data_IF_820596460908
#
_entry.id   IF_820596460908
#
_cell.length_a   1.000
_cell.length_b   1.000
_cell.length_c   1.000
_cell.angle_alpha   90.00
_cell.angle_beta   90.00
_cell.angle_gamma   90.00
#
_symmetry.space_group_name_H-M   'P 1'
#
loop_
_entity.id
_entity.type
_entity.pdbx_description
1 polymer ?
#
# COMPACT_ATOMS: atom_id res chain seq x y z
N UNK A 1 -19.97 -37.94 -3.32
CA UNK A 1 -19.86 -36.20 -4.05
C UNK A 1 -18.70 -37.06 -5.16
N UNK A 2 -19.27 -36.71 -6.57
CA UNK A 2 -18.39 -37.21 -7.69
C UNK A 2 -18.19 -35.73 -8.52
N UNK A 3 -17.01 -35.57 -8.60
CA UNK A 3 -16.03 -34.84 -9.22
C UNK A 3 -16.45 -34.22 -10.92
N UNK A 4 -16.63 -33.91 -11.79
CA UNK A 4 -16.58 -34.37 -13.32
C UNK A 4 -14.62 -34.21 -13.62
N UNK A 5 -14.79 -35.34 -14.69
CA UNK A 5 -13.36 -35.55 -15.00
C UNK A 5 -12.89 -34.58 -15.93
N UNK A 6 -13.55 -33.31 -16.44
CA UNK A 6 -13.20 -32.20 -16.95
C UNK A 6 -12.94 -31.19 -16.24
N UNK A 7 -12.93 -30.87 -15.13
CA UNK A 7 -12.96 -30.01 -14.00
C UNK A 7 -11.27 -30.03 -13.51
N UNK A 8 -10.69 -28.72 -13.76
CA UNK A 8 -8.93 -28.51 -13.31
C UNK A 8 -9.01 -27.90 -12.38
N UNK A 9 -8.88 -28.32 -10.78
CA UNK A 9 -9.21 -27.86 -9.67
C UNK A 9 -7.87 -26.71 -9.15
N UNK A 10 -7.97 -25.69 -9.91
CA UNK A 10 -6.53 -24.86 -9.07
C UNK A 10 -6.58 -23.85 -7.81
N UNK A 11 -5.41 -24.37 -6.54
CA UNK A 11 -5.55 -24.03 -5.40
C UNK A 11 -4.31 -22.69 -5.26
N UNK A 12 -4.91 -21.86 -4.59
CA UNK A 12 -3.87 -20.79 -4.55
C UNK A 12 -3.95 -20.86 -3.51
N UNK A 13 -2.72 -20.50 -2.43
CA UNK A 13 -2.62 -20.06 -1.20
C UNK A 13 -2.00 -18.61 -1.05
N UNK A 14 -2.91 -17.88 -0.75
CA UNK A 14 -2.84 -16.84 -0.33
C UNK A 14 -2.62 -16.56 1.15
N UNK A 15 -0.81 -16.65 1.20
CA UNK A 15 -0.21 -16.28 2.40
C UNK A 15 -0.12 -14.81 2.43
N UNK A 16 -1.02 -13.95 3.46
CA UNK A 16 -0.49 -12.57 3.26
C UNK A 16 0.41 -12.88 5.15
N UNK A 17 1.66 -12.57 4.35
CA UNK A 17 2.45 -12.54 6.07
C UNK A 17 2.31 -11.58 7.08
N UNK A 18 2.12 -11.23 8.14
CA UNK A 18 1.83 -10.65 8.98
C UNK A 18 2.27 -9.17 8.71
N UNK A 19 2.14 -8.30 8.47
CA UNK A 19 2.96 -6.78 8.18
C UNK A 19 2.68 -6.14 9.61
N UNK A 20 3.92 -5.76 10.18
CA UNK A 20 3.44 -4.61 11.74
C UNK A 20 3.23 -3.36 10.61
N UNK A 21 2.74 -3.14 9.79
CA UNK A 21 2.01 -2.47 9.09
C UNK A 21 0.90 -1.73 8.82
N UNK A 22 0.52 -0.64 8.85
CA UNK A 22 -0.96 -0.75 8.59
C UNK A 22 -1.56 -0.92 6.95
N UNK A 23 -2.66 -1.41 6.84
CA UNK A 23 -3.55 -1.66 5.65
C UNK A 23 -3.04 -0.23 4.56
N UNK A 24 -2.93 0.77 4.87
CA UNK A 24 -2.99 1.68 4.15
C UNK A 24 -1.22 2.45 3.90
N UNK A 25 -0.58 2.40 5.04
CA UNK A 25 1.12 2.31 4.28
C UNK A 25 1.58 1.21 3.50
N UNK A 26 1.26 -0.18 3.43
CA UNK A 26 1.35 -1.33 2.64
C UNK A 26 0.76 -0.93 1.27
N UNK A 27 -0.47 -0.43 1.05
CA UNK A 27 -0.51 0.11 -0.47
C UNK A 27 0.22 1.16 -0.84
N UNK A 28 0.57 2.72 0.02
CA UNK A 28 1.46 3.23 0.07
C UNK A 28 2.49 2.70 -0.76
N UNK A 29 3.24 1.68 0.19
CA UNK A 29 4.19 1.24 0.08
C UNK A 29 4.68 0.33 -1.84
N UNK A 30 3.77 0.38 -2.23
CA UNK A 30 3.20 -0.27 -3.86
C UNK A 30 3.94 0.62 -4.68
N UNK A 31 3.99 1.93 -3.98
CA UNK A 31 4.41 2.96 -5.22
C UNK A 31 6.03 3.57 -4.79
N UNK A 32 6.90 2.56 -5.60
CA UNK A 32 8.31 2.80 -5.32
C UNK A 32 8.74 3.94 -5.90
N UNK A 33 7.86 4.66 -6.98
CA UNK A 33 8.38 6.28 -7.17
C UNK A 33 8.20 7.30 -5.98
N UNK A 34 6.59 7.02 -5.61
CA UNK A 34 7.14 8.01 -4.64
C UNK A 34 7.68 7.79 -2.92
N UNK A 35 8.39 6.32 -3.43
CA UNK A 35 8.98 6.00 -1.92
C UNK A 35 10.47 6.41 -2.24
N UNK A 36 11.23 6.70 -3.46
CA UNK A 36 12.17 6.83 -4.05
C UNK A 36 12.18 8.61 -3.64
N UNK A 37 11.25 9.06 -3.99
CA UNK A 37 11.49 10.28 -3.95
C UNK A 37 11.26 11.13 -2.52
N UNK A 38 10.64 10.07 -1.49
CA UNK A 38 10.56 10.59 -0.31
C UNK A 38 12.14 10.36 0.37
N UNK A 39 12.39 9.42 -0.09
CA UNK A 39 14.28 8.77 0.22
C UNK A 39 14.90 9.83 -0.45
N UNK A 40 14.99 10.61 -1.23
CA UNK A 40 16.08 11.58 -1.94
C UNK A 40 15.69 12.82 -1.24
N UNK A 41 14.44 13.16 -0.79
CA UNK A 41 13.83 14.39 -0.07
C UNK A 41 14.71 14.60 1.18
N UNK A 42 14.88 13.06 2.32
CA UNK A 42 15.31 13.05 3.65
C UNK A 42 16.74 12.94 3.37
N UNK A 43 17.36 12.63 2.02
CA UNK A 43 18.67 12.42 2.35
C UNK A 43 19.08 14.19 1.83
N UNK A 44 18.52 15.55 0.60
CA UNK A 44 18.54 16.42 0.93
C UNK A 44 18.57 17.49 1.88
N UNK A 45 17.57 16.94 2.67
CA UNK A 45 17.24 17.55 3.80
C UNK A 45 18.62 17.42 4.88
N UNK A 46 18.85 15.91 4.81
CA UNK A 46 20.22 15.76 5.91
C UNK A 46 21.43 16.72 5.29
N UNK A 47 21.30 16.89 4.09
CA UNK A 47 22.62 17.74 3.79
C UNK A 47 22.35 18.90 3.35
N UNK A 48 21.12 20.06 3.66
CA UNK A 48 20.39 21.31 3.57
C UNK A 48 20.47 21.87 2.51
N UNK A 49 20.48 20.80 1.48
CA UNK A 49 20.24 21.34 0.11
C UNK A 49 18.97 21.74 -0.43
N UNK A 50 18.44 23.37 -0.24
CA UNK A 50 17.09 23.97 -0.79
C UNK A 50 17.12 24.40 -1.82
N UNK A 51 18.26 23.95 -3.05
CA UNK A 51 17.71 23.48 -4.36
C UNK A 51 17.06 22.19 -4.89
N UNK A 52 18.17 21.16 -4.34
CA UNK A 52 17.68 19.81 -4.74
C UNK A 52 16.13 19.80 -3.62
N UNK A 53 15.62 19.71 -2.51
CA UNK A 53 15.03 19.77 -1.86
C UNK A 53 13.39 20.92 -2.56
N UNK A 54 13.42 21.84 -2.98
CA UNK A 54 12.06 22.45 -3.40
C UNK A 54 12.15 21.87 -5.24
N UNK A 55 13.40 21.43 -5.85
CA UNK A 55 13.08 20.36 -7.05
C UNK A 55 12.29 19.31 -6.75
N UNK A 56 12.50 18.53 -5.61
CA UNK A 56 11.80 17.40 -5.06
C UNK A 56 10.19 17.09 -4.66
N UNK A 57 10.15 18.39 -4.57
CA UNK A 57 9.32 18.91 -3.86
C UNK A 57 8.18 19.09 -5.01
N UNK A 58 8.74 19.77 -6.25
CA UNK A 58 7.97 20.08 -7.87
C UNK A 58 8.03 18.45 -8.00
N UNK A 59 8.77 17.67 -8.31
CA UNK A 59 8.04 16.34 -8.82
C UNK A 59 7.18 15.17 -7.66
N UNK A 60 7.31 15.42 -6.53
CA UNK A 60 6.35 15.12 -6.27
C UNK A 60 5.25 15.85 -6.37
N UNK A 61 4.78 16.55 -6.43
CA UNK A 61 3.95 17.46 -6.56
C UNK A 61 3.10 16.98 -8.29
N UNK A 62 4.09 16.72 -9.10
CA UNK A 62 3.76 16.36 -10.16
C UNK A 62 3.46 14.70 -10.45
N UNK A 63 3.73 13.92 -9.51
CA UNK A 63 3.15 12.43 -9.40
C UNK A 63 1.77 12.30 -7.96
N UNK A 64 1.31 13.77 -7.96
CA UNK A 64 0.31 13.91 -7.09
C UNK A 64 0.61 13.36 -5.46
N UNK A 65 1.87 12.70 -4.83
CA UNK A 65 2.32 12.30 -4.03
C UNK A 65 1.47 12.87 -2.77
N UNK A 66 1.02 13.63 -2.67
CA UNK A 66 0.08 14.47 -1.37
C UNK A 66 -1.61 13.77 -1.05
N UNK A 67 -1.86 13.59 -2.75
CA UNK A 67 -2.88 12.84 -2.51
C UNK A 67 -2.93 11.16 -2.97
N UNK A 68 -1.96 10.64 -2.75
CA UNK A 68 -1.72 9.16 -2.45
C UNK A 68 -2.42 8.30 -1.44
N UNK A 69 -2.59 9.16 -0.11
CA UNK A 69 -2.93 8.60 0.96
C UNK A 69 -4.58 8.57 0.50
N UNK A 70 -5.35 9.44 -0.34
CA UNK A 70 -6.71 9.55 -0.49
C UNK A 70 -7.24 8.37 -1.16
N UNK A 71 -6.23 8.10 -2.31
CA UNK A 71 -5.99 7.03 -3.45
C UNK A 71 -5.89 5.87 -2.41
N UNK A 72 -4.86 5.81 -1.98
CA UNK A 72 -4.84 4.25 -1.29
C UNK A 72 -5.80 3.49 -0.01
N UNK A 73 -6.64 4.95 0.95
CA UNK A 73 -7.86 4.37 1.09
C UNK A 73 -9.13 4.35 0.88
N UNK A 74 -9.05 4.91 -1.02
CA UNK A 74 -10.03 4.19 -1.62
C UNK A 74 -10.08 3.08 -2.33
N UNK A 75 -8.89 2.95 -2.81
CA UNK A 75 -8.89 1.22 -2.99
C UNK A 75 -9.08 0.18 -1.61
N UNK A 76 -8.38 0.42 -0.48
CA UNK A 76 -9.12 -0.28 0.49
C UNK A 76 -10.35 -0.33 0.44
N UNK A 77 -10.89 0.91 0.53
CA UNK A 77 -12.31 0.25 0.63
C UNK A 77 -12.85 -0.09 -0.76
N UNK A 78 -12.69 0.24 -1.59
CA UNK A 78 -12.71 -0.94 -2.93
C UNK A 78 -12.73 -2.30 -2.61
N UNK A 79 -12.13 -2.77 -1.86
CA UNK A 79 -11.63 -4.11 -1.36
C UNK A 79 -12.18 -4.18 -0.41
N UNK A 80 -13.03 -3.70 0.12
CA UNK A 80 -13.95 -3.94 0.60
C UNK A 80 -13.47 -4.23 2.93
N UNK A 81 -12.07 -3.16 2.61
CA UNK A 81 -11.73 -2.85 4.06
C UNK A 81 -11.98 -1.68 4.55
N UNK A 82 -12.90 -1.58 5.97
CA UNK A 82 -13.44 -0.41 6.61
C UNK A 82 -12.36 0.41 6.75
N UNK A 83 -13.05 1.82 7.30
CA UNK A 83 -11.83 2.80 7.80
C UNK A 83 -11.27 2.31 8.90
N UNK A 84 -11.99 1.82 10.08
CA UNK A 84 -11.56 1.54 11.06
C UNK A 84 -10.28 0.54 11.00
N UNK A 85 -10.28 -0.14 9.47
CA UNK A 85 -9.01 -1.12 9.39
C UNK A 85 -7.69 -0.59 8.60
N UNK A 86 -8.21 0.36 7.99
CA UNK A 86 -7.37 0.82 7.20
C UNK A 86 -6.19 1.90 8.50
N UNK A 87 -6.61 2.65 9.47
CA UNK A 87 -5.44 2.72 10.56
C UNK A 87 -5.31 1.37 11.72
N UNK A 88 -5.98 0.60 11.49
CA UNK A 88 -5.65 -0.06 12.63
C UNK A 88 -4.55 -0.94 11.84
N UNK A 89 -3.40 -1.25 13.07
CA UNK A 89 -2.56 -1.98 12.51
C UNK A 89 -2.70 -3.60 12.31
N UNK A 90 -2.84 -3.73 11.08
CA UNK A 90 -3.12 -5.40 10.00
C UNK A 90 -3.12 -6.45 11.35
N UNK A 91 -4.20 -7.09 11.74
CA UNK A 91 -4.57 -8.22 11.91
C UNK A 91 -3.82 -9.19 11.82
N UNK A 92 -2.93 -9.92 12.80
CA UNK A 92 -1.91 -11.10 12.71
C UNK A 92 -3.41 -12.09 12.69
N UNK A 93 -3.99 -12.65 11.68
CA UNK A 93 -4.47 -14.33 11.00
C UNK A 93 -5.06 -14.33 10.17
N UNK A 94 -4.79 -15.58 9.53
CA UNK A 94 -4.97 -16.06 8.51
C UNK A 94 -6.50 -16.03 7.98
N UNK A 95 -7.87 -15.30 8.76
CA UNK A 95 -8.83 -15.42 8.23
C UNK A 95 -9.03 -14.29 8.67
N UNK A 96 -9.08 -13.23 8.79
CA UNK A 96 -9.75 -11.94 9.16
C UNK A 96 -9.86 -11.23 7.92
N UNK A 97 -9.50 -11.33 6.64
CA UNK A 97 -9.79 -10.90 5.08
C UNK A 97 -11.81 -10.91 5.57
N UNK A 98 -12.31 -10.20 6.36
CA UNK A 98 -14.30 -10.07 6.25
C UNK A 98 -14.06 -9.05 5.07
N UNK A 99 -14.30 -10.02 3.79
CA UNK A 99 -14.52 -9.12 2.75
C UNK A 99 -16.33 -9.26 3.48
N UNK A 100 -17.00 -8.19 3.24
CA UNK A 100 -18.36 -7.56 3.03
C UNK A 100 -18.72 -7.88 1.78
#
# INVERSE_FOLDING_TARGET
>A
MLLPPNWTVAHVAQETPALERSALDYVLDGDKELRALESQLADAEDKHDGNAIGHLHGELANIDAYSAPARAGKLLTGLGFDEAASSARWPASPAAGACA
#
